data_IF_916312524493
#
_entry.id   IF_916312524493
#
_cell.length_a   1.000
_cell.length_b   1.000
_cell.length_c   1.000
_cell.angle_alpha   90.00
_cell.angle_beta   90.00
_cell.angle_gamma   90.00
#
_symmetry.space_group_name_H-M   'P 1'
#
loop_
_entity.id
_entity.type
_entity.pdbx_description
1 polymer ?
#
# COMPACT_ATOMS: atom_id res chain seq x y z
N UNK A 1 67.92 26.71 -28.70
CA UNK A 1 66.79 25.88 -28.94
C UNK A 1 66.69 24.55 -28.68
N UNK A 2 66.27 24.59 -27.06
CA UNK A 2 64.80 24.26 -26.95
C UNK A 2 64.57 22.71 -26.96
N UNK A 3 64.69 22.09 -25.70
CA UNK A 3 64.24 21.15 -24.97
C UNK A 3 62.28 20.84 -25.28
N UNK A 4 62.35 19.52 -25.21
CA UNK A 4 60.75 19.61 -24.93
C UNK A 4 60.23 17.51 -25.86
N UNK A 5 60.89 16.78 -24.78
CA UNK A 5 60.00 15.14 -24.83
C UNK A 5 58.65 15.81 -23.40
N UNK A 6 57.79 16.03 -24.33
CA UNK A 6 56.44 15.95 -23.44
C UNK A 6 56.35 14.38 -22.75
N UNK A 7 56.22 14.12 -21.80
CA UNK A 7 55.82 13.14 -20.94
C UNK A 7 54.31 12.78 -20.64
N UNK A 8 53.32 12.57 -21.34
CA UNK A 8 52.30 12.13 -21.10
C UNK A 8 51.96 11.72 -20.00
N UNK A 9 52.02 12.66 -19.06
CA UNK A 9 51.60 12.69 -17.05
C UNK A 9 50.51 11.93 -17.28
N UNK A 10 50.27 10.27 -16.90
CA UNK A 10 48.69 9.34 -16.84
C UNK A 10 48.26 10.31 -15.42
N UNK A 11 47.33 11.05 -15.10
CA UNK A 11 46.10 11.70 -14.62
C UNK A 11 46.49 10.56 -13.47
N UNK A 12 45.96 10.86 -12.35
CA UNK A 12 46.62 9.66 -11.07
C UNK A 12 44.91 9.23 -11.31
N UNK A 13 44.73 8.04 -11.56
CA UNK A 13 43.32 7.32 -11.29
C UNK A 13 43.22 7.38 -9.20
N UNK A 14 41.86 8.31 -9.52
CA UNK A 14 41.31 9.33 -7.92
C UNK A 14 41.19 6.82 -7.73
N UNK A 15 41.54 7.02 -6.31
CA UNK A 15 41.36 5.32 -5.14
C UNK A 15 40.14 5.55 -5.43
N UNK A 16 39.83 4.36 -5.63
CA UNK A 16 38.33 4.19 -5.93
C UNK A 16 38.02 4.35 -3.60
N UNK A 17 37.07 4.81 -3.64
CA UNK A 17 37.05 4.91 -2.18
C UNK A 17 36.19 3.45 -1.61
N UNK A 18 37.05 2.87 -1.07
CA UNK A 18 36.75 1.55 0.15
C UNK A 18 34.91 1.95 0.14
N UNK A 19 34.24 1.46 -0.44
CA UNK A 19 32.70 1.68 0.20
C UNK A 19 32.61 1.22 1.51
N UNK A 20 31.76 2.09 2.00
CA UNK A 20 31.67 1.84 3.70
C UNK A 20 30.52 0.49 4.56
N UNK A 21 31.05 0.22 5.31
CA UNK A 21 29.83 -0.86 5.64
C UNK A 21 28.62 -1.24 5.23
N UNK A 22 28.15 0.55 5.75
CA UNK A 22 26.68 1.37 5.26
C UNK A 22 25.94 1.28 3.90
N UNK A 23 27.44 1.89 3.11
CA UNK A 23 26.62 2.11 1.59
C UNK A 23 27.30 0.25 1.09
N UNK A 24 28.24 -0.35 1.58
CA UNK A 24 28.01 -2.06 0.82
C UNK A 24 26.53 -2.33 1.24
N UNK A 25 26.18 -2.18 2.61
CA UNK A 25 24.66 -2.80 2.96
C UNK A 25 23.50 -2.21 2.17
N UNK A 26 23.38 -0.79 1.48
CA UNK A 26 22.04 -0.38 0.70
C UNK A 26 22.35 -1.11 0.00
N UNK A 27 23.43 -1.22 -0.60
CA UNK A 27 23.77 -1.47 -2.08
C UNK A 27 22.88 -2.78 -2.50
N UNK A 28 23.74 -3.50 -1.40
CA UNK A 28 23.49 -5.16 -1.88
C UNK A 28 21.80 -4.98 -1.14
N UNK A 29 21.26 -4.85 -0.46
CA UNK A 29 19.64 -4.68 -0.16
C UNK A 29 18.95 -4.28 -1.37
N UNK A 30 19.22 -2.92 -1.38
CA UNK A 30 18.64 -2.18 -2.87
C UNK A 30 18.85 -3.00 -4.07
N UNK A 31 20.13 -4.04 -4.46
CA UNK A 31 20.17 -4.47 -5.63
C UNK A 31 19.13 -5.87 -5.51
N UNK A 32 19.15 -6.55 -4.09
CA UNK A 32 18.18 -7.66 -4.04
C UNK A 32 16.29 -7.34 -4.18
N UNK A 33 16.57 -6.27 -3.79
CA UNK A 33 15.23 -5.17 -3.76
C UNK A 33 14.12 -5.52 -5.15
N UNK A 34 15.63 -4.47 -5.92
CA UNK A 34 15.11 -4.36 -7.22
C UNK A 34 14.72 -5.69 -8.32
N UNK A 35 15.60 -7.00 -7.43
CA UNK A 35 15.32 -8.21 -8.71
C UNK A 35 14.02 -9.06 -8.16
N UNK A 36 13.32 -8.33 -6.51
CA UNK A 36 12.43 -9.30 -5.99
C UNK A 36 11.01 -8.45 -6.66
N UNK A 37 11.10 -7.08 -6.60
CA UNK A 37 9.77 -6.42 -8.03
C UNK A 37 9.91 -6.89 -9.38
N UNK A 38 11.05 -7.69 -9.87
CA UNK A 38 10.76 -8.09 -11.23
C UNK A 38 10.39 -8.76 -11.43
N UNK A 39 10.48 -9.96 -10.41
CA UNK A 39 11.10 -11.17 -10.37
C UNK A 39 9.49 -12.08 -9.58
N UNK A 40 9.18 -11.00 -8.24
CA UNK A 40 8.41 -11.60 -7.29
C UNK A 40 9.32 -12.35 -5.92
N UNK A 41 8.91 -12.78 -5.53
CA UNK A 41 9.30 -13.14 -3.80
C UNK A 41 8.87 -14.36 -3.65
N UNK A 42 9.17 -15.45 -3.87
CA UNK A 42 9.58 -16.81 -3.60
C UNK A 42 9.43 -17.13 -1.95
N UNK A 43 8.88 -18.20 -1.21
CA UNK A 43 8.79 -18.11 -0.01
C UNK A 43 10.18 -19.02 0.34
N UNK A 44 10.74 -18.02 1.21
CA UNK A 44 12.12 -18.10 1.96
C UNK A 44 13.36 -17.30 1.43
N UNK A 45 12.76 -17.07 -0.03
CA UNK A 45 13.40 -16.50 -0.75
C UNK A 45 14.84 -16.90 -1.44
N UNK A 46 14.34 -18.31 -1.37
CA UNK A 46 15.54 -19.49 -2.48
C UNK A 46 15.82 -19.30 -3.29
N UNK A 47 15.43 -18.42 -4.45
CA UNK A 47 16.21 -18.51 -6.22
C UNK A 47 17.10 -17.08 -5.54
N UNK A 48 17.16 -16.25 -4.57
CA UNK A 48 17.93 -15.23 -4.37
C UNK A 48 19.25 -15.84 -4.16
N UNK A 49 20.21 -15.94 -4.97
CA UNK A 49 21.79 -16.04 -4.94
C UNK A 49 22.23 -14.91 -4.29
N UNK A 50 23.31 -15.50 -3.20
CA UNK A 50 24.27 -13.75 -2.58
C UNK A 50 25.40 -13.43 -4.07
N UNK A 51 25.77 -14.56 -4.42
CA UNK A 51 26.59 -14.10 -5.71
C UNK A 51 26.44 -13.07 -6.56
N UNK A 52 25.17 -13.52 -7.17
CA UNK A 52 24.42 -13.02 -8.39
C UNK A 52 23.88 -11.32 -7.55
N UNK A 53 23.28 -11.25 -6.48
CA UNK A 53 23.21 -9.75 -5.80
C UNK A 53 24.67 -8.95 -5.45
N UNK A 54 25.95 -9.86 -5.02
CA UNK A 54 26.93 -8.96 -5.64
C UNK A 54 27.30 -8.68 -6.79
N UNK A 55 27.14 -9.33 -7.74
CA UNK A 55 27.37 -8.72 -9.07
C UNK A 55 26.31 -7.66 -9.72
N UNK A 56 25.38 -7.67 -9.07
CA UNK A 56 24.45 -6.55 -9.67
C UNK A 56 24.55 -5.17 -8.69
N UNK A 57 25.06 -5.48 -7.54
CA UNK A 57 25.33 -4.52 -6.77
C UNK A 57 26.64 -3.54 -6.79
N UNK A 58 27.35 -4.57 -7.71
CA UNK A 58 28.91 -4.14 -7.86
C UNK A 58 29.49 -3.70 -6.74
N UNK A 59 29.98 -4.43 -5.62
CA UNK A 59 30.53 -4.61 -4.14
C UNK A 59 31.39 -5.63 -4.56
N UNK A 60 32.00 -5.47 -3.73
CA UNK A 60 33.23 -6.47 -3.83
C UNK A 60 33.08 -7.57 -2.68
N UNK A 61 32.91 -8.64 -3.16
CA UNK A 61 33.14 -10.22 -2.48
C UNK A 61 33.45 -10.14 -1.00
N UNK A 62 34.53 -9.29 -1.06
CA UNK A 62 35.30 -9.39 0.35
C UNK A 62 34.19 -8.57 1.39
N UNK A 63 34.24 -7.20 0.80
CA UNK A 63 33.10 -6.66 1.59
C UNK A 63 31.85 -7.27 1.93
N UNK A 64 31.30 -7.45 0.44
CA UNK A 64 30.06 -8.81 0.88
C UNK A 64 30.03 -9.50 2.19
N UNK A 65 31.35 -10.50 1.98
CA UNK A 65 30.94 -11.62 3.23
C UNK A 65 31.16 -10.94 4.17
N UNK A 66 32.22 -9.72 4.38
CA UNK A 66 32.69 -9.07 6.41
C UNK A 66 31.60 -9.04 6.20
N UNK A 67 30.12 -8.50 6.09
CA UNK A 67 28.95 -7.79 6.29
C UNK A 67 27.93 -9.31 6.46
N UNK A 68 28.36 -10.16 5.30
CA UNK A 68 27.51 -11.68 5.59
C UNK A 68 27.73 -12.67 5.29
N UNK A 69 28.86 -13.07 6.13
CA UNK A 69 29.35 -14.52 6.46
C UNK A 69 28.93 -15.49 5.77
N UNK A 70 27.18 -15.50 5.54
CA UNK A 70 26.41 -16.79 5.01
C UNK A 70 25.42 -15.59 4.12
N UNK A 71 25.08 -16.81 3.08
CA UNK A 71 23.93 -16.50 2.26
C UNK A 71 22.39 -15.98 3.26
N UNK A 72 22.11 -17.09 4.75
CA UNK A 72 21.21 -16.73 5.42
C UNK A 72 21.43 -15.63 6.35
N UNK A 73 22.33 -15.17 6.58
CA UNK A 73 22.43 -13.58 7.40
C UNK A 73 22.17 -12.68 6.23
N UNK A 74 22.58 -12.93 4.82
CA UNK A 74 21.73 -11.59 4.25
C UNK A 74 20.40 -12.01 4.10
N UNK A 75 20.18 -13.16 3.91
CA UNK A 75 18.11 -12.79 3.37
C UNK A 75 17.98 -12.75 4.82
N UNK A 76 18.19 -12.71 5.99
CA UNK A 76 17.52 -12.56 7.19
C UNK A 76 17.67 -10.77 7.02
N UNK A 77 18.64 -10.30 6.75
CA UNK A 77 18.62 -8.50 6.85
C UNK A 77 17.46 -8.32 5.49
N UNK A 78 17.54 -9.08 5.10
CA UNK A 78 16.71 -8.92 3.31
C UNK A 78 15.37 -8.78 3.64
N UNK A 79 14.63 -10.02 4.01
CA UNK A 79 13.82 -10.17 4.71
C UNK A 79 13.44 -8.68 5.71
N UNK A 80 13.92 -8.27 6.65
CA UNK A 80 13.76 -7.26 7.50
C UNK A 80 13.14 -6.26 6.46
N UNK A 81 14.04 -5.91 5.57
CA UNK A 81 13.96 -4.46 4.64
C UNK A 81 13.06 -4.62 3.75
N UNK A 82 12.73 -6.01 3.32
CA UNK A 82 11.44 -6.11 2.55
C UNK A 82 10.41 -5.92 3.47
N UNK A 83 9.60 -6.27 4.53
CA UNK A 83 9.29 -6.00 5.85
C UNK A 83 8.86 -4.18 5.92
N UNK A 84 10.09 -3.72 5.63
CA UNK A 84 10.37 -1.99 5.94
C UNK A 84 9.47 -0.94 5.03
N UNK A 85 10.05 -1.77 3.71
CA UNK A 85 9.56 -1.22 2.35
C UNK A 85 8.33 -1.87 1.70
N UNK A 86 7.88 -2.97 2.50
CA UNK A 86 5.92 -2.63 1.88
C UNK A 86 5.28 -2.16 2.33
N UNK A 87 4.92 -1.15 1.46
CA UNK A 87 3.87 -0.22 1.95
C UNK A 87 2.34 -0.46 1.19
N UNK A 88 1.60 -0.56 1.88
CA UNK A 88 -0.08 -1.31 1.42
C UNK A 88 -0.05 0.22 0.46
N UNK A 89 -0.25 0.35 -0.92
CA UNK A 89 -0.66 1.24 -1.94
C UNK A 89 -1.90 2.31 -1.38
N UNK A 90 -1.92 3.84 -2.10
CA UNK A 90 -2.60 4.52 -1.46
C UNK A 90 -3.10 4.85 -3.34
N UNK A 91 -4.37 4.52 -3.91
CA UNK A 91 -4.38 4.94 -5.65
C UNK A 91 -5.74 5.49 -6.07
N UNK A 92 -5.52 6.41 -4.66
CA UNK A 92 -6.89 7.69 -5.57
C UNK A 92 -6.89 8.36 -6.24
N UNK A 93 -5.45 8.46 -6.99
CA UNK A 93 -5.16 8.99 -8.28
C UNK A 93 -5.84 8.38 -9.72
N UNK A 94 -5.62 7.30 -9.91
CA UNK A 94 -7.12 6.51 -10.58
C UNK A 94 -8.26 6.42 -10.61
N UNK A 95 -9.25 7.45 -9.22
CA UNK A 95 -10.85 7.50 -9.30
C UNK A 95 -10.83 8.51 -9.43
N UNK A 96 -9.79 9.66 -9.78
CA UNK A 96 -9.54 10.95 -9.76
C UNK A 96 -10.78 11.22 -10.76
N UNK A 97 -11.09 11.23 -12.02
CA UNK A 97 -11.73 10.87 -13.01
C UNK A 97 -13.49 10.86 -12.76
N UNK A 98 -13.39 9.62 -12.04
CA UNK A 98 -14.68 9.28 -11.66
C UNK A 98 -15.26 9.77 -10.39
N UNK A 99 -14.67 10.17 -9.49
CA UNK A 99 -15.04 11.12 -8.38
C UNK A 99 -15.42 12.37 -8.97
N UNK A 100 -14.25 12.75 -9.75
CA UNK A 100 -14.79 14.01 -10.37
C UNK A 100 -16.15 13.97 -11.06
N UNK A 101 -16.52 13.40 -11.89
CA UNK A 101 -17.84 12.93 -12.59
C UNK A 101 -18.88 12.45 -11.46
N UNK A 102 -18.55 12.18 -10.45
CA UNK A 102 -19.44 12.01 -9.24
C UNK A 102 -19.84 13.53 -8.53
N UNK A 103 -18.66 13.96 -8.42
CA UNK A 103 -18.77 15.65 -8.16
C UNK A 103 -19.71 16.24 -8.34
N UNK A 104 -19.48 16.38 -9.90
CA UNK A 104 -20.11 16.94 -11.03
C UNK A 104 -21.76 17.40 -11.08
N UNK A 105 -21.73 15.88 -10.69
CA UNK A 105 -23.26 15.59 -10.62
C UNK A 105 -24.16 15.97 -9.63
N UNK A 106 -23.29 16.19 -8.46
CA UNK A 106 -24.12 16.69 -6.90
C UNK A 106 -23.84 18.44 -7.41
N UNK A 107 -23.54 19.10 -8.15
CA UNK A 107 -23.57 20.28 -8.23
C UNK A 107 -23.36 21.00 -7.27
N UNK A 108 -24.61 22.24 -7.08
CA UNK A 108 -24.45 22.99 -5.15
C UNK A 108 -24.43 21.73 -3.99
N UNK A 109 -24.72 20.55 -4.01
CA UNK A 109 -24.61 19.80 -2.94
C UNK A 109 -25.88 18.62 -3.08
N UNK A 110 -26.10 17.97 -2.37
CA UNK A 110 -26.95 16.47 -2.13
C UNK A 110 -28.24 17.79 -1.62
N UNK A 111 -29.13 17.30 -2.79
CA UNK A 111 -30.64 17.61 -2.49
C UNK A 111 -31.60 17.57 -0.78
N UNK A 112 -31.20 16.42 -0.45
CA UNK A 112 -31.83 15.69 0.47
C UNK A 112 -30.26 14.50 0.90
N UNK A 113 -31.12 13.82 2.33
CA UNK A 113 -30.28 12.67 2.95
C UNK A 113 -30.41 11.32 1.98
N UNK A 114 -31.19 11.50 1.17
CA UNK A 114 -30.95 9.72 0.26
C UNK A 114 -29.92 10.00 -0.76
N UNK A 115 -29.72 11.68 -1.39
CA UNK A 115 -29.18 11.56 -2.55
C UNK A 115 -27.66 11.78 -1.95
N UNK A 116 -27.38 12.46 -0.72
CA UNK A 116 -25.97 12.38 0.17
C UNK A 116 -26.09 10.98 0.13
N UNK A 117 -26.98 10.00 0.64
CA UNK A 117 -26.41 8.60 0.75
C UNK A 117 -25.46 7.77 0.03
N UNK A 118 -26.96 8.18 -1.23
CA UNK A 118 -26.62 7.76 -2.84
C UNK A 118 -24.90 7.89 -2.95
N UNK A 119 -24.67 9.27 -3.08
CA UNK A 119 -23.34 9.75 -3.34
C UNK A 119 -22.46 9.16 -2.61
N UNK A 120 -22.21 9.25 -1.32
CA UNK A 120 -21.69 8.15 -0.35
C UNK A 120 -21.40 6.48 -0.55
N UNK A 121 -22.11 5.76 -1.28
CA UNK A 121 -22.75 5.00 -1.74
C UNK A 121 -21.77 3.99 -3.02
N UNK A 122 -22.16 5.61 -3.89
CA UNK A 122 -20.98 5.72 -5.20
C UNK A 122 -19.77 5.88 -5.07
N UNK A 123 -19.42 7.07 -4.13
CA UNK A 123 -18.10 6.93 -3.49
C UNK A 123 -17.19 5.99 -3.64
N UNK A 124 -17.77 4.95 -2.18
CA UNK A 124 -17.04 4.09 -1.46
C UNK A 124 -16.96 3.05 -2.92
N UNK A 125 -18.13 2.32 -3.52
CA UNK A 125 -17.88 1.83 -4.81
C UNK A 125 -16.73 2.05 -5.76
N UNK A 126 -16.89 3.47 -6.24
CA UNK A 126 -15.62 3.63 -6.72
C UNK A 126 -14.32 3.71 -6.41
N UNK A 127 -14.05 3.76 -5.05
CA UNK A 127 -12.73 3.85 -4.66
C UNK A 127 -12.68 2.23 -4.50
N UNK A 128 -13.39 1.72 -3.65
CA UNK A 128 -12.67 0.26 -3.62
C UNK A 128 -12.63 -0.37 -4.89
N UNK A 129 -13.14 -0.14 -5.83
CA UNK A 129 -13.32 -0.95 -7.06
C UNK A 129 -11.81 -0.66 -7.86
N UNK A 130 -11.46 0.78 -7.76
CA UNK A 130 -9.79 1.04 -7.84
C UNK A 130 -9.03 0.68 -7.27
N UNK A 131 -8.87 0.73 -5.72
CA UNK A 131 -8.40 0.25 -5.05
C UNK A 131 -7.77 -1.17 -5.32
N UNK A 132 -8.88 -1.78 -5.24
CA UNK A 132 -8.81 -3.24 -5.55
C UNK A 132 -8.06 -3.80 -6.69
N UNK A 133 -8.28 -3.17 -8.02
CA UNK A 133 -7.65 -3.48 -8.78
C UNK A 133 -5.86 -2.97 -9.29
N UNK A 134 -6.08 -1.76 -8.47
CA UNK A 134 -4.42 -1.70 -8.78
C UNK A 134 -3.95 -2.81 -7.75
N UNK A 135 -4.34 -2.52 -6.17
CA UNK A 135 -3.60 -3.98 -5.50
C UNK A 135 -3.55 -5.24 -6.25
N UNK A 136 -4.28 -5.84 -7.19
CA UNK A 136 -4.32 -6.93 -7.15
C UNK A 136 -2.96 -7.01 -8.55
N UNK A 137 -2.77 -5.77 -9.19
CA UNK A 137 -1.41 -5.88 -10.07
C UNK A 137 -0.14 -5.24 -9.16
N UNK A 138 -0.12 -5.00 -8.35
CA UNK A 138 0.76 -4.67 -7.49
C UNK A 138 1.63 -5.55 -6.92
N UNK A 139 2.84 -4.93 -7.63
CA UNK A 139 4.12 -6.25 -7.30
C UNK A 139 4.59 -5.86 -6.03
N UNK A 140 4.72 -4.89 -5.06
CA UNK A 140 4.79 -4.45 -3.43
C UNK A 140 3.75 -5.17 -2.42
N UNK A 141 2.47 -6.10 -2.93
CA UNK A 141 1.53 -6.73 -2.42
C UNK A 141 1.70 -7.79 -2.58
N UNK A 142 2.28 -8.55 -3.88
CA UNK A 142 2.36 -10.07 -3.78
C UNK A 142 3.79 -10.19 -2.82
N UNK A 143 5.22 -9.03 -3.05
CA UNK A 143 6.25 -9.18 -1.73
C UNK A 143 5.35 -9.37 -0.72
N UNK A 144 4.36 -8.72 -0.05
CA UNK A 144 3.68 -8.77 1.13
C UNK A 144 3.39 -10.29 1.46
N UNK A 145 2.70 -10.84 0.76
CA UNK A 145 1.94 -12.44 0.93
C UNK A 145 3.22 -13.10 1.24
N UNK A 146 4.52 -13.42 0.22
CA UNK A 146 5.72 -13.67 -0.17
C UNK A 146 6.20 -13.37 1.42
N UNK A 147 6.12 -12.63 1.93
CA UNK A 147 6.74 -12.26 3.70
C UNK A 147 5.54 -12.99 4.39
N UNK A 148 4.84 -12.53 4.72
CA UNK A 148 3.85 -13.54 5.22
C UNK A 148 3.67 -14.95 5.19
N UNK A 149 3.87 -15.73 4.28
CA UNK A 149 4.24 -16.86 3.82
C UNK A 149 5.65 -17.54 4.45
N UNK A 150 6.50 -16.73 4.13
CA UNK A 150 7.96 -16.88 4.79
C UNK A 150 7.79 -17.00 6.31
N UNK A 151 7.09 -16.12 6.69
CA UNK A 151 6.73 -15.75 8.09
C UNK A 151 6.65 -16.52 8.81
N UNK A 152 5.14 -17.44 8.24
CA UNK A 152 5.13 -19.05 9.20
C UNK A 152 5.94 -19.77 8.67
N UNK A 153 7.02 -19.58 8.12
CA UNK A 153 7.84 -20.70 8.09
C UNK A 153 9.14 -20.62 8.90
N UNK A 154 8.90 -19.64 9.74
CA UNK A 154 10.20 -18.79 10.28
C UNK A 154 10.79 -19.76 11.13
N UNK A 155 11.60 -20.49 11.65
CA UNK A 155 12.06 -21.35 13.05
C UNK A 155 12.69 -20.35 13.85
N UNK A 156 13.85 -19.40 13.66
CA UNK A 156 14.61 -18.47 14.48
C UNK A 156 13.20 -17.39 15.09
N UNK A 157 13.31 -17.95 16.31
CA UNK A 157 11.96 -17.02 16.92
C UNK A 157 12.57 -15.27 17.16
N UNK A 158 13.98 -15.13 17.51
CA UNK A 158 14.42 -13.67 17.13
C UNK A 158 13.96 -13.21 15.72
N UNK A 159 14.66 -13.71 15.09
CA UNK A 159 14.35 -12.81 13.21
C UNK A 159 12.38 -13.30 13.57
N UNK A 160 11.55 -14.07 14.06
CA UNK A 160 10.44 -13.97 13.60
C UNK A 160 9.65 -12.71 14.50
N UNK A 161 10.25 -12.13 15.72
CA UNK A 161 9.93 -10.63 16.41
C UNK A 161 10.40 -9.62 15.98
N UNK A 162 11.60 -9.63 15.48
CA UNK A 162 11.80 -8.73 14.70
C UNK A 162 11.22 -7.92 13.24
N UNK A 163 10.95 -9.33 12.39
CA UNK A 163 10.11 -9.52 11.35
C UNK A 163 8.46 -8.56 11.75
N UNK A 164 7.89 -9.26 12.66
CA UNK A 164 6.86 -9.42 13.38
C UNK A 164 6.88 -7.72 14.00
N UNK A 165 7.56 -6.84 14.40
CA UNK A 165 7.67 -5.72 14.70
C UNK A 165 7.71 -4.82 13.72
N UNK A 166 8.79 -4.86 12.76
CA UNK A 166 8.79 -4.60 11.41
C UNK A 166 6.90 -4.56 10.71
N UNK A 167 6.95 -5.38 10.45
CA UNK A 167 5.03 -5.59 9.88
C UNK A 167 4.35 -5.01 10.49
N UNK A 168 4.17 -5.07 12.23
CA UNK A 168 3.34 -4.44 12.94
C UNK A 168 3.24 -2.73 12.76
N UNK A 169 4.48 -2.29 12.63
CA UNK A 169 5.14 -0.76 12.81
C UNK A 169 4.55 0.09 11.24
N UNK A 170 4.53 -1.06 10.05
CA UNK A 170 3.97 -0.98 8.74
C UNK A 170 2.37 -0.65 8.66
N UNK A 171 1.59 -2.19 9.23
CA UNK A 171 0.62 -1.79 9.60
C UNK A 171 -0.30 -0.81 10.21
N UNK A 172 0.73 -0.62 11.20
CA UNK A 172 -0.31 0.29 11.99
C UNK A 172 -0.03 2.17 11.14
N UNK A 173 0.76 2.07 10.66
CA UNK A 173 0.80 3.42 9.32
C UNK A 173 -0.02 3.39 8.33
N UNK A 174 -0.26 2.05 7.56
CA UNK A 174 -1.43 1.76 7.12
C UNK A 174 -2.71 2.15 7.49
N UNK A 175 -3.10 1.53 8.60
CA UNK A 175 -4.32 2.04 9.82
C UNK A 175 -4.76 3.51 9.94
N UNK A 176 -3.68 3.78 10.08
CA UNK A 176 -3.59 5.49 10.33
C UNK A 176 -4.04 6.28 9.34
N UNK A 177 -3.35 5.71 8.48
CA UNK A 177 -3.81 6.65 6.73
C UNK A 177 -5.03 6.35 6.49
N UNK A 178 -5.56 5.00 6.40
CA UNK A 178 -6.73 4.53 6.42
C UNK A 178 -8.19 5.16 7.38
N UNK A 179 -7.88 5.02 8.21
CA UNK A 179 -8.48 5.89 9.37
C UNK A 179 -8.52 7.14 9.25
N UNK A 180 -7.63 7.83 8.97
CA UNK A 180 -8.23 9.65 8.60
C UNK A 180 -8.41 9.45 7.42
N UNK A 181 -8.50 8.68 5.92
CA UNK A 181 -9.21 8.96 4.85
C UNK A 181 -10.88 8.57 5.31
N UNK A 182 -10.61 7.47 5.92
CA UNK A 182 -12.39 6.93 6.62
C UNK A 182 -13.05 8.00 7.46
N UNK A 183 -12.46 8.73 8.48
CA UNK A 183 -12.87 9.67 9.10
C UNK A 183 -12.77 10.82 8.38
N UNK A 184 -12.04 11.71 7.16
CA UNK A 184 -12.61 12.67 6.16
C UNK A 184 -13.40 12.68 5.57
N UNK A 185 -14.06 11.24 5.08
CA UNK A 185 -14.68 11.03 3.98
C UNK A 185 -16.22 11.33 5.22
N UNK A 186 -16.03 9.88 6.08
CA UNK A 186 -17.38 10.48 7.29
C UNK A 186 -17.26 11.94 7.52
N UNK A 187 -16.38 13.03 7.93
CA UNK A 187 -17.00 13.93 7.74
C UNK A 187 -17.40 14.99 7.12
N UNK A 188 -16.95 14.32 6.04
CA UNK A 188 -17.96 15.51 4.71
C UNK A 188 -19.12 15.04 4.25
N UNK A 189 -19.86 14.02 4.78
CA UNK A 189 -21.04 13.57 4.46
C UNK A 189 -21.71 13.84 5.89
N UNK A 190 -21.03 14.26 6.69
CA UNK A 190 -22.01 14.45 8.01
C UNK A 190 -21.94 13.08 8.98
N UNK A 191 -21.42 12.33 9.04
CA UNK A 191 -21.42 11.23 9.63
C UNK A 191 -20.62 11.17 10.78
N UNK A 192 -20.86 10.30 11.61
CA UNK A 192 -20.28 9.66 13.06
C UNK A 192 -20.01 8.50 13.46
N UNK A 193 -18.87 8.12 13.98
CA UNK A 193 -18.63 6.22 14.15
C UNK A 193 -19.83 6.03 15.46
N UNK A 194 -20.78 5.13 14.54
CA UNK A 194 -21.12 4.34 15.89
C UNK A 194 -21.12 3.59 16.62
N UNK A 195 -21.67 3.69 18.74
CA UNK A 195 -21.48 3.39 19.54
C UNK A 195 -20.71 1.33 19.52
N UNK A 196 -20.04 1.17 19.75
CA UNK A 196 -18.79 1.83 20.41
C UNK A 196 -17.34 2.55 19.83
N UNK A 197 -17.69 2.85 18.66
CA UNK A 197 -16.68 3.15 17.80
C UNK A 197 -16.68 4.36 17.92
N UNK A 198 -17.42 5.26 18.27
CA UNK A 198 -17.09 6.55 18.73
C UNK A 198 -15.80 7.19 19.48
N UNK A 199 -14.85 6.29 19.91
CA UNK A 199 -14.04 6.97 20.20
C UNK A 199 -12.70 7.13 19.44
N UNK A 200 -11.68 8.18 19.59
CA UNK A 200 -10.88 8.66 18.70
C UNK A 200 -9.98 7.33 18.26
N UNK A 201 -10.06 6.44 18.34
CA UNK A 201 -9.72 5.39 18.12
C UNK A 201 -10.52 4.20 16.44
N UNK A 202 -11.83 4.62 16.81
CA UNK A 202 -12.81 3.98 16.18
C UNK A 202 -12.92 3.50 14.83
N UNK A 203 -12.39 4.93 14.03
CA UNK A 203 -11.83 4.84 13.05
C UNK A 203 -10.40 3.52 12.27
N UNK A 204 -9.95 3.92 13.24
CA UNK A 204 -8.53 2.72 13.13
C UNK A 204 -8.87 1.14 13.26
N UNK A 205 -10.18 1.05 14.12
CA UNK A 205 -10.88 -0.66 14.12
C UNK A 205 -11.13 -0.70 12.41
N UNK A 206 -11.94 0.36 12.28
CA UNK A 206 -12.46 -0.01 10.69
C UNK A 206 -11.73 -0.07 9.52
N UNK A 207 -10.92 0.70 9.59
CA UNK A 207 -9.21 0.86 8.31
C UNK A 207 -9.03 -0.68 8.91
N UNK A 208 -8.41 -1.53 10.51
CA UNK A 208 -7.41 -2.80 10.24
C UNK A 208 -8.41 -3.36 9.52
N UNK A 209 -9.59 -3.64 9.74
CA UNK A 209 -10.75 -4.12 9.60
C UNK A 209 -11.13 -4.97 7.63
N UNK A 210 -10.96 -3.29 6.80
CA UNK A 210 -10.75 -2.80 5.76
C UNK A 210 -9.44 -3.48 4.89
N UNK A 211 -8.60 -3.01 5.84
CA UNK A 211 -7.10 -3.83 5.56
C UNK A 211 -7.21 -5.50 5.28
N UNK A 212 -7.61 -6.14 5.91
CA UNK A 212 -7.55 -7.38 6.65
C UNK A 212 -8.45 -8.05 5.34
N UNK A 213 -9.75 -7.53 5.64
CA UNK A 213 -10.61 -8.38 4.68
C UNK A 213 -10.52 -7.83 2.84
N UNK A 214 -9.80 -6.77 2.57
CA UNK A 214 -9.29 -6.40 1.41
C UNK A 214 -8.00 -7.60 0.89
N UNK A 215 -6.82 -7.63 1.52
CA UNK A 215 -6.14 -8.46 1.97
C UNK A 215 -6.87 -10.04 1.45
N UNK A 216 -7.67 -10.49 2.23
CA UNK A 216 -8.31 -12.05 2.33
C UNK A 216 -8.81 -12.09 0.91
N UNK A 217 -9.60 -11.37 0.37
CA UNK A 217 -10.09 -10.70 -1.23
C UNK A 217 -9.12 -10.96 -2.01
N UNK A 218 -7.67 -10.26 -2.10
CA UNK A 218 -6.58 -10.63 -2.73
C UNK A 218 -6.48 -11.83 -2.59
N UNK A 219 -5.95 -12.30 -1.88
CA UNK A 219 -5.65 -13.25 -1.41
C UNK A 219 -6.61 -14.40 -2.01
N UNK A 220 -8.01 -14.27 -1.82
CA UNK A 220 -8.58 -15.27 -2.77
C UNK A 220 -8.76 -15.64 -4.64
N UNK A 221 -8.51 -13.66 -4.88
CA UNK A 221 -8.15 -14.12 -6.27
C UNK A 221 -6.87 -14.48 -6.73
N UNK A 222 -6.09 -14.59 -6.14
CA UNK A 222 -4.66 -15.42 -6.87
C UNK A 222 -5.72 -16.79 -7.26
N UNK A 223 -6.35 -18.06 -6.90
CA UNK A 223 -6.72 -18.80 -7.37
C UNK A 223 -8.14 -18.70 -8.54
N UNK A 224 -8.67 -17.68 -8.26
CA UNK A 224 -10.07 -16.95 -8.68
C UNK A 224 -10.13 -15.98 -8.91
N UNK A 225 -9.19 -15.49 -10.21
CA UNK A 225 -9.16 -13.37 -10.49
C UNK A 225 -10.51 -12.89 -11.03
N UNK A 226 -11.42 -14.30 -11.56
CA UNK A 226 -12.92 -13.67 -11.46
C UNK A 226 -13.42 -12.75 -10.08
N UNK A 227 -12.93 -13.21 -9.37
CA UNK A 227 -13.97 -12.80 -8.03
C UNK A 227 -13.90 -11.01 -8.06
N UNK A 228 -12.74 -10.67 -8.55
CA UNK A 228 -12.61 -8.90 -8.55
C UNK A 228 -13.52 -8.40 -9.86
N UNK A 229 -13.86 -9.11 -11.17
CA UNK A 229 -14.18 -8.69 -12.30
C UNK A 229 -15.74 -9.35 -12.21
N UNK A 230 -16.33 -10.10 -11.73
CA UNK A 230 -17.55 -10.55 -11.44
C UNK A 230 -18.17 -9.32 -11.34
N UNK A 231 -19.27 -8.92 -11.59
CA UNK A 231 -19.93 -7.65 -11.26
C UNK A 231 -21.76 -8.28 -11.22
N UNK A 232 -22.67 -8.22 -10.53
CA UNK A 232 -23.87 -8.20 -10.34
C UNK A 232 -24.28 -6.29 -10.37
N UNK A 233 -25.25 -6.83 -11.45
CA UNK A 233 -26.27 -5.26 -11.31
C UNK A 233 -27.19 -5.09 -10.24
N UNK A 234 -26.68 -4.23 -9.76
CA UNK A 234 -27.66 -3.99 -8.24
C UNK A 234 -27.81 -3.09 -7.94
N UNK A 235 -28.87 -2.34 -7.13
CA UNK A 235 -29.11 -1.11 -5.65
C UNK A 235 -28.25 -1.66 -4.72
N UNK A 236 -27.48 -1.57 -4.36
CA UNK A 236 -27.17 -1.86 -3.09
C UNK A 236 -27.24 -1.28 -1.92
N UNK A 237 -27.00 -1.39 -0.72
CA UNK A 237 -26.78 -0.57 0.93
C UNK A 237 -27.65 0.17 1.08
N UNK A 238 -29.01 0.21 0.16
CA UNK A 238 -30.18 1.63 0.56
C UNK A 238 -29.90 2.18 -0.15
N UNK A 239 -28.73 2.11 -1.50
CA UNK A 239 -29.27 3.29 -3.02
C UNK A 239 -30.16 2.98 -3.24
N UNK A 240 -30.92 3.97 -3.87
CA UNK A 240 -31.59 3.97 -5.30
C UNK A 240 -31.04 3.83 -6.77
N UNK A 241 -29.59 4.10 -6.23
CA UNK A 241 -28.74 3.78 -7.86
C UNK A 241 -28.42 2.29 -8.48
N UNK A 242 -28.92 1.59 -9.81
CA UNK A 242 -28.20 0.49 -9.87
C UNK A 242 -26.75 0.95 -10.67
N UNK A 243 -25.80 0.07 -9.91
CA UNK A 243 -24.74 -0.33 -10.60
C UNK A 243 -24.10 -1.49 -10.69
N UNK A 244 -22.85 -1.75 -11.03
CA UNK A 244 -22.65 -2.97 -11.39
C UNK A 244 -21.33 -3.12 -9.48
N UNK A 245 -21.89 -4.13 -8.87
CA UNK A 245 -21.19 -4.58 -7.81
C UNK A 245 -20.42 -5.92 -7.66
N UNK A 246 -18.81 -5.98 -8.02
CA UNK A 246 -18.69 -7.26 -7.44
C UNK A 246 -18.45 -7.68 -5.83
N UNK A 247 -18.15 -8.74 -5.64
CA UNK A 247 -18.36 -9.40 -4.08
C UNK A 247 -17.64 -8.25 -3.05
N UNK A 248 -16.37 -8.09 -3.64
CA UNK A 248 -15.68 -7.50 -2.39
C UNK A 248 -15.70 -5.94 -2.15
N UNK A 249 -16.62 -5.31 -3.46
CA UNK A 249 -16.34 -4.16 -3.44
C UNK A 249 -18.25 -3.78 -2.64
N UNK A 250 -18.71 -4.51 -2.63
CA UNK A 250 -20.11 -4.34 -1.74
C UNK A 250 -20.27 -4.81 -0.57
N UNK A 251 -19.05 -6.11 -0.10
CA UNK A 251 -18.40 -6.29 1.67
C UNK A 251 -17.76 -4.90 1.66
N UNK A 252 -17.03 -4.33 1.14
CA UNK A 252 -15.98 -3.22 1.94
C UNK A 252 -16.70 -2.14 2.24
N UNK A 253 -17.89 -1.62 0.94
CA UNK A 253 -18.88 -1.13 1.38
C UNK A 253 -19.89 -1.02 2.47
N UNK A 254 -20.52 -2.08 2.49
CA UNK A 254 -21.16 -2.59 3.72
C UNK A 254 -20.32 -2.18 4.97
N UNK A 255 -19.24 -2.92 5.15
CA UNK A 255 -18.44 -2.53 6.69
C UNK A 255 -18.36 -0.96 6.67
N UNK A 256 -17.28 -0.54 5.80
CA UNK A 256 -17.89 1.40 6.28
C UNK A 256 -19.32 2.04 6.65
N UNK A 257 -20.25 1.73 5.73
CA UNK A 257 -21.75 1.78 6.45
C UNK A 257 -22.03 1.34 7.21
N UNK A 258 -21.60 -0.03 7.55
CA UNK A 258 -22.21 -0.30 8.98
C UNK A 258 -21.70 0.07 10.60
N UNK A 259 -20.55 1.07 9.66
CA UNK A 259 -19.77 1.71 10.92
C UNK A 259 -20.02 3.10 11.41
N UNK A 260 -20.59 3.43 10.56
CA UNK A 260 -21.18 5.28 10.63
C UNK A 260 -22.65 5.44 10.96
N UNK A 261 -23.19 6.50 11.48
CA UNK A 261 -24.88 7.33 11.39
C UNK A 261 -24.58 8.89 11.55
N UNK A 262 -25.67 9.20 11.28
CA UNK A 262 -25.96 10.37 10.95
C UNK A 262 -25.40 11.17 12.06
N UNK A 263 -24.64 12.01 11.96
CA UNK A 263 -24.47 13.42 13.47
C UNK A 263 -25.57 14.18 12.86
N UNK A 264 -26.11 13.81 14.64
CA UNK A 264 -27.33 14.75 14.62
C UNK A 264 -26.45 16.37 14.85
N UNK A 265 -25.15 16.57 14.81
CA UNK A 265 -25.29 17.74 15.15
C UNK A 265 -24.57 18.75 13.98
N UNK A 266 -24.77 17.58 13.02
CA UNK A 266 -23.96 17.70 11.64
C UNK A 266 -24.79 18.64 10.96
N UNK A 267 -24.42 19.79 10.39
CA UNK A 267 -25.12 21.04 9.68
C UNK A 267 -25.09 20.81 8.26
N UNK A 268 -25.66 21.28 6.88
CA UNK A 268 -26.26 21.13 5.85
C UNK A 268 -24.34 21.11 4.84
N UNK A 269 -24.35 20.38 4.06
CA UNK A 269 -23.16 19.57 3.34
C UNK A 269 -22.92 20.56 1.75
N UNK A 270 -23.15 21.99 1.63
CA UNK A 270 -23.36 22.57 0.60
C UNK A 270 -21.97 22.34 -0.76
N UNK A 271 -20.98 21.97 0.74
CA UNK A 271 -19.84 22.00 -0.29
C UNK A 271 -19.40 20.70 -0.43
N UNK A 272 -20.12 19.64 -0.35
CA UNK A 272 -19.72 18.00 -0.77
C UNK A 272 -18.77 17.82 -1.90
N UNK A 273 -19.52 18.82 -3.06
CA UNK A 273 -18.79 18.01 -4.33
C UNK A 273 -17.19 18.65 -4.09
N UNK A 274 -16.81 19.79 -3.83
CA UNK A 274 -15.35 20.29 -3.52
C UNK A 274 -14.47 19.81 -2.69
N UNK A 275 -15.62 19.20 -1.53
CA UNK A 275 -14.61 18.00 -0.44
C UNK A 275 -14.56 16.70 -1.10
N UNK A 276 -14.94 16.20 -1.59
CA UNK A 276 -15.39 14.99 -2.68
C UNK A 276 -13.73 15.09 -3.50
N UNK A 277 -13.25 16.04 -4.10
CA UNK A 277 -12.00 16.23 -4.91
C UNK A 277 -11.02 16.50 -3.77
N UNK A 278 -11.29 17.35 -3.00
CA UNK A 278 -10.47 17.60 -1.80
C UNK A 278 -9.55 16.10 -0.83
N UNK A 279 -10.65 15.08 -0.91
CA UNK A 279 -10.36 13.72 -0.53
C UNK A 279 -10.09 13.08 -1.56
N UNK A 280 -9.90 12.93 -2.76
CA UNK A 280 -8.81 12.42 -3.76
C UNK A 280 -7.38 12.69 -3.63
N UNK A 281 -7.29 14.49 -3.69
CA UNK A 281 -5.99 15.09 -3.66
C UNK A 281 -5.62 14.29 -2.46
N UNK A 282 -6.18 14.59 -1.12
CA UNK A 282 -5.24 13.97 -0.24
C UNK A 282 -5.02 12.40 -0.05
N UNK A 283 -6.04 11.82 -0.35
CA UNK A 283 -5.60 10.50 -0.86
C UNK A 283 -4.15 9.87 -1.88
N UNK A 284 -4.30 10.92 -3.04
CA UNK A 284 -3.16 10.64 -3.65
C UNK A 284 -1.86 11.25 -3.19
N UNK A 285 -1.86 12.28 -2.35
CA UNK A 285 -0.79 13.17 -1.88
C UNK A 285 -0.17 12.54 -0.73
N UNK A 286 -0.82 11.35 -0.21
CA UNK A 286 -0.42 10.42 1.38
C UNK A 286 0.51 9.17 0.86
#
# INVERSE_FOLDING_TARGET
>A
MSDGRQRSSGAPLRPRQRLTDTETERRMLDAALATLAEHGMSVGLDDVRLEDVIRAAGVSRTSAYRRWPTRDAFVQDLLVEVARRTTVLSVAAEAAADVDALADSLGDGPADAASAHDALVELLRLSFTVDLAAASRSAQFRTYLGLQATFVGLRSEELRTRIAQVLTESEDRVAARGSALVAAAADAFGLRPVPPLAGPAGFGVVSRALSATTTGFLVAALATPTLLTDTTVMAAHGSARLAEWSTPVFVLTGLVLSSVEPDPDAGPAPDLADRLRALVVAAAAS
#
